data_IF_908461216278
#
_entry.id   IF_908461216278
#
_cell.length_a   1.000
_cell.length_b   1.000
_cell.length_c   1.000
_cell.angle_alpha   90.00
_cell.angle_beta   90.00
_cell.angle_gamma   90.00
#
_symmetry.space_group_name_H-M   'P 1'
#
loop_
_entity.id
_entity.type
_entity.pdbx_description
1 polymer ?
#
# COMPACT_ATOMS: atom_id res chain seq x y z
N UNK A 1 -34.35 -14.92 54.81
CA UNK A 1 -33.22 -14.04 54.56
C UNK A 1 -32.86 -14.30 53.04
N UNK A 2 -33.61 -14.18 52.33
CA UNK A 2 -33.35 -14.54 50.62
C UNK A 2 -33.83 -13.18 49.88
N UNK A 3 -34.51 -11.77 50.46
CA UNK A 3 -34.82 -10.95 49.99
C UNK A 3 -33.72 -10.00 49.89
N UNK A 4 -32.93 -9.26 50.26
CA UNK A 4 -31.81 -8.70 51.12
C UNK A 4 -30.56 -8.60 49.73
N UNK A 5 -30.68 -10.05 49.19
CA UNK A 5 -29.58 -10.20 48.24
C UNK A 5 -30.12 -9.88 46.95
N UNK A 6 -31.61 -9.90 46.79
CA UNK A 6 -32.13 -9.65 44.88
C UNK A 6 -32.01 -7.66 45.30
N UNK A 7 -32.43 -7.13 46.08
CA UNK A 7 -31.93 -5.76 45.98
C UNK A 7 -30.42 -5.23 46.00
N UNK A 8 -29.48 -5.74 46.10
CA UNK A 8 -28.13 -5.46 46.25
C UNK A 8 -27.62 -5.60 44.58
N UNK A 9 -27.97 -6.26 43.95
CA UNK A 9 -27.77 -7.27 42.38
C UNK A 9 -28.19 -5.86 41.70
N UNK A 10 -29.45 -5.76 41.63
CA UNK A 10 -30.16 -4.32 41.38
C UNK A 10 -30.14 -2.97 41.15
N UNK A 11 -29.02 -2.97 42.20
CA UNK A 11 -28.00 -1.27 42.19
C UNK A 11 -26.76 -1.57 41.49
N UNK A 12 -26.42 -2.92 41.71
CA UNK A 12 -24.93 -2.64 41.20
C UNK A 12 -25.08 -2.43 38.92
N UNK A 13 -25.97 -3.20 38.56
CA UNK A 13 -26.62 -2.99 37.66
C UNK A 13 -26.79 -1.46 37.06
N UNK A 14 -27.51 -0.56 37.51
CA UNK A 14 -27.65 0.96 37.60
C UNK A 14 -26.48 1.86 37.72
N UNK A 15 -25.09 1.12 38.55
CA UNK A 15 -24.07 1.83 38.59
C UNK A 15 -23.09 1.55 37.23
N UNK A 16 -22.79 0.90 36.62
CA UNK A 16 -22.74 0.59 35.32
C UNK A 16 -22.69 1.22 34.03
N UNK A 17 -24.01 1.58 34.21
CA UNK A 17 -24.58 2.67 33.13
C UNK A 17 -24.41 3.62 33.18
N UNK A 18 -23.19 4.75 33.86
CA UNK A 18 -23.11 6.12 34.05
C UNK A 18 -21.70 5.79 34.10
N UNK A 19 -20.58 5.05 33.23
CA UNK A 19 -19.42 4.85 32.31
C UNK A 19 -19.40 6.57 31.39
N UNK A 20 -19.11 7.63 31.51
CA UNK A 20 -18.96 8.49 30.14
C UNK A 20 -18.41 7.20 28.99
N UNK A 21 -18.92 6.91 28.13
CA UNK A 21 -18.26 6.34 26.70
C UNK A 21 -17.56 7.69 26.40
N UNK A 22 -16.16 8.04 27.19
CA UNK A 22 -15.28 8.71 26.15
C UNK A 22 -14.75 7.66 25.43
N UNK A 23 -15.23 7.32 24.24
CA UNK A 23 -14.64 6.69 23.20
C UNK A 23 -13.25 7.73 22.31
N UNK A 24 -12.35 7.68 22.93
CA UNK A 24 -11.00 8.71 22.77
C UNK A 24 -11.46 8.72 20.94
N UNK A 25 -11.26 9.80 20.64
CA UNK A 25 -11.32 10.31 19.21
C UNK A 25 -9.77 9.58 18.76
N UNK A 26 -8.94 9.42 19.99
CA UNK A 26 -7.58 9.17 19.75
C UNK A 26 -7.50 7.71 19.40
N UNK A 27 -8.24 6.73 19.93
CA UNK A 27 -8.48 5.23 19.47
C UNK A 27 -9.43 5.21 17.94
N UNK A 28 -10.19 5.98 18.03
CA UNK A 28 -10.81 5.11 16.24
C UNK A 28 -9.88 5.88 15.42
N UNK A 29 -8.76 7.10 15.14
CA UNK A 29 -8.00 7.87 14.56
C UNK A 29 -6.55 6.33 14.17
N UNK A 30 -6.23 6.05 15.57
CA UNK A 30 -5.40 4.86 15.70
C UNK A 30 -5.56 3.64 15.22
N UNK A 31 -6.65 3.21 15.41
CA UNK A 31 -6.99 1.90 15.20
C UNK A 31 -7.29 2.04 13.29
N UNK A 32 -8.12 3.19 12.97
CA UNK A 32 -8.49 3.40 11.35
C UNK A 32 -6.68 3.19 10.77
N UNK A 33 -5.56 4.00 11.59
CA UNK A 33 -4.85 4.28 10.40
C UNK A 33 -3.32 2.96 10.77
N UNK A 34 -3.64 2.16 11.75
CA UNK A 34 -3.02 0.71 11.95
C UNK A 34 -4.22 0.29 10.95
N UNK A 35 -4.93 0.34 10.61
CA UNK A 35 -5.39 -0.88 9.78
C UNK A 35 -5.22 -0.40 8.35
N UNK A 36 -5.12 1.07 7.77
CA UNK A 36 -4.47 1.31 6.87
C UNK A 36 -3.49 0.61 6.24
N UNK A 37 -2.42 0.62 7.22
CA UNK A 37 -0.85 0.47 7.23
C UNK A 37 -1.06 -1.36 7.13
N UNK A 38 -1.69 -1.99 8.02
CA UNK A 38 -1.92 -3.69 7.68
C UNK A 38 -2.14 -3.62 5.99
N UNK A 39 -3.22 -3.05 5.61
CA UNK A 39 -3.93 -2.91 4.33
C UNK A 39 -3.07 -2.51 2.92
N UNK A 40 -2.48 -1.89 3.23
CA UNK A 40 -0.84 -0.70 2.37
C UNK A 40 0.48 -2.29 2.12
N UNK A 41 0.17 -2.79 3.38
CA UNK A 41 1.31 -3.85 3.36
C UNK A 41 1.13 -5.07 3.08
N UNK A 42 -0.32 -5.40 2.88
CA UNK A 42 -0.86 -6.73 1.80
C UNK A 42 -0.63 -6.39 0.76
N UNK A 43 -1.09 -4.97 -0.09
CA UNK A 43 -1.65 -4.75 -1.37
C UNK A 43 -0.19 -4.81 -1.88
N UNK A 44 0.94 -4.38 -1.42
CA UNK A 44 2.54 -3.98 -1.47
C UNK A 44 2.80 -5.52 -1.75
N UNK A 45 2.71 -6.72 -0.68
CA UNK A 45 3.42 -7.96 -1.13
C UNK A 45 2.73 -8.88 -1.64
N UNK A 46 1.05 -8.08 -2.07
CA UNK A 46 0.67 -9.26 -3.16
C UNK A 46 0.98 -8.74 -4.65
N UNK A 47 1.12 -7.43 -4.83
CA UNK A 47 1.49 -7.02 -5.82
C UNK A 47 3.35 -7.08 -6.39
N UNK A 48 4.17 -7.24 -5.25
CA UNK A 48 5.68 -7.37 -5.27
C UNK A 48 5.93 -8.23 -4.58
N UNK A 49 6.33 -9.28 -4.98
CA UNK A 49 6.93 -10.50 -3.90
C UNK A 49 8.31 -9.59 -3.14
N UNK A 50 8.19 -9.49 -1.54
CA UNK A 50 8.98 -9.07 -0.35
C UNK A 50 9.20 -7.46 -0.37
N UNK A 51 7.92 -7.00 -1.13
CA UNK A 51 8.39 -5.53 -0.13
C UNK A 51 7.58 -5.78 0.55
N UNK A 52 7.64 -6.18 1.59
CA UNK A 52 7.44 -5.97 2.84
C UNK A 52 8.95 -4.98 3.70
N UNK A 53 9.87 -5.79 2.79
CA UNK A 53 11.59 -5.36 3.54
C UNK A 53 11.38 -3.70 3.61
N UNK A 54 10.72 -3.10 2.35
CA UNK A 54 10.82 -1.36 1.90
C UNK A 54 10.06 -0.69 3.34
N UNK A 55 9.04 -1.66 3.91
CA UNK A 55 8.31 -0.37 5.27
C UNK A 55 7.49 0.06 4.02
N UNK A 56 6.61 -0.38 3.26
CA UNK A 56 5.77 -0.10 2.44
C UNK A 56 4.73 1.14 2.57
N UNK A 57 4.03 0.75 4.05
CA UNK A 57 3.00 2.00 4.57
C UNK A 57 3.74 3.14 5.00
N UNK A 58 4.96 2.99 5.75
CA UNK A 58 5.87 4.14 6.04
C UNK A 58 5.86 4.99 5.34
N UNK A 59 6.73 4.61 3.96
CA UNK A 59 6.84 5.39 2.72
C UNK A 59 5.80 5.75 1.69
N UNK A 60 4.99 5.29 2.01
CA UNK A 60 3.51 5.79 1.44
C UNK A 60 2.85 6.93 2.00
N UNK A 61 2.75 7.00 3.13
CA UNK A 61 2.56 7.94 4.30
C UNK A 61 3.39 9.15 3.65
N UNK A 62 4.53 9.45 4.28
CA UNK A 62 5.17 10.11 3.04
C UNK A 62 5.35 10.60 1.91
N UNK A 63 5.07 9.73 0.58
CA UNK A 63 4.25 10.13 -0.59
C UNK A 63 2.96 11.14 -0.01
N UNK A 64 2.38 10.48 0.24
CA UNK A 64 0.97 11.42 0.87
C UNK A 64 0.82 12.41 1.42
N UNK A 65 1.88 12.61 2.33
CA UNK A 65 2.42 14.12 3.16
C UNK A 65 2.94 15.16 1.77
N UNK A 66 3.73 14.68 0.86
CA UNK A 66 4.26 15.26 -0.15
C UNK A 66 3.29 15.77 -1.46
N UNK A 67 1.86 15.26 -1.32
CA UNK A 67 1.23 15.45 -2.28
C UNK A 67 1.64 14.71 -3.53
N UNK A 68 2.20 13.59 -3.64
CA UNK A 68 2.86 13.10 -4.96
C UNK A 68 1.89 12.38 -5.73
N UNK A 69 2.09 12.96 -7.11
CA UNK A 69 0.94 13.03 -7.99
C UNK A 69 -0.51 12.95 -7.66
N UNK A 70 -0.97 13.66 -6.74
CA UNK A 70 -1.96 13.79 -6.11
C UNK A 70 -2.83 12.63 -5.08
N UNK A 71 -1.84 11.79 -4.55
CA UNK A 71 -2.00 10.98 -3.93
C UNK A 71 -2.38 11.01 -2.36
N UNK A 72 -4.00 10.83 -2.25
CA UNK A 72 -3.85 11.41 -0.74
C UNK A 72 -4.37 9.96 0.39
N UNK A 73 -5.01 10.36 1.71
CA UNK A 73 -5.43 9.01 2.49
C UNK A 73 -6.66 8.98 1.87
N UNK A 74 -7.51 9.67 1.14
CA UNK A 74 -8.88 9.39 0.81
C UNK A 74 -8.44 8.57 -0.66
N UNK A 75 -7.29 8.64 -1.32
CA UNK A 75 -6.97 7.54 -2.26
C UNK A 75 -6.93 6.14 -2.06
N UNK A 76 -6.45 5.89 -0.63
CA UNK A 76 -6.01 4.76 -0.21
C UNK A 76 -7.36 4.07 0.54
N UNK A 77 -8.06 5.13 1.02
CA UNK A 77 -9.39 4.70 1.47
C UNK A 77 -10.45 4.21 0.50
N UNK A 78 -10.96 5.09 -0.21
CA UNK A 78 -11.48 4.46 -1.58
C UNK A 78 -11.12 3.20 -1.93
N UNK A 79 -9.32 3.05 -2.70
CA UNK A 79 -9.35 1.60 -2.84
C UNK A 79 -9.62 0.03 -1.84
N UNK A 80 -9.18 0.74 -0.78
CA UNK A 80 -9.78 -0.39 0.57
C UNK A 80 -11.17 -0.93 0.19
N UNK A 81 -12.21 0.24 0.16
CA UNK A 81 -13.11 -0.17 0.01
C UNK A 81 -13.61 -1.02 -1.35
N UNK A 82 -12.62 -0.17 -2.25
CA UNK A 82 -13.04 -0.92 -3.42
C UNK A 82 -12.66 -2.53 -3.41
N UNK A 83 -11.66 -2.73 -3.05
CA UNK A 83 -10.94 -3.89 -3.20
C UNK A 83 -11.93 -5.49 -2.26
N UNK A 84 -12.05 -4.32 -1.14
CA UNK A 84 -13.21 -5.21 0.37
C UNK A 84 -14.83 -5.66 -0.32
N UNK A 85 -15.38 -4.23 -1.69
CA UNK A 85 -16.73 -4.73 -2.16
C UNK A 85 -16.43 -5.84 -3.17
N UNK A 86 -15.48 -6.16 -3.53
CA UNK A 86 -15.15 -6.73 -5.29
C UNK A 86 -14.84 -8.09 -5.40
N UNK A 87 -15.05 -8.74 -4.27
CA UNK A 87 -15.60 -10.10 -3.32
C UNK A 87 -16.32 -10.32 -2.58
N UNK A 88 -16.53 -9.26 -1.84
CA UNK A 88 -17.70 -9.14 -0.66
C UNK A 88 -17.14 -9.87 0.76
N UNK A 89 -15.86 -9.94 0.40
CA UNK A 89 -15.22 -10.27 1.81
C UNK A 89 -13.35 -9.48 1.96
N UNK A 90 -13.29 -9.25 3.44
CA UNK A 90 -12.32 -7.94 3.59
C UNK A 90 -11.00 -9.00 3.10
N UNK A 91 -10.48 -7.94 2.35
CA UNK A 91 -8.74 -7.82 1.48
C UNK A 91 -8.08 -8.74 2.44
N UNK A 92 -8.16 -8.15 3.45
CA UNK A 92 -7.20 -8.31 4.37
C UNK A 92 -6.94 -9.66 5.24
N UNK A 93 -7.97 -10.00 5.25
CA UNK A 93 -8.83 -11.22 5.91
C UNK A 93 -8.18 -12.47 4.64
N UNK A 94 -7.93 -12.37 3.70
CA UNK A 94 -7.71 -13.59 2.88
C UNK A 94 -6.22 -13.89 2.86
N UNK A 95 -5.97 -14.61 2.50
CA UNK A 95 -4.81 -15.72 1.79
C UNK A 95 -3.64 -14.62 0.84
N UNK A 96 -2.34 -14.75 1.30
CA UNK A 96 -2.04 -14.02 0.43
C UNK A 96 -2.05 -14.60 -1.30
N UNK A 97 -1.91 -15.90 -1.76
CA UNK A 97 -2.44 -16.29 -2.71
C UNK A 97 -3.58 -16.00 -3.13
N UNK A 98 -5.25 -15.78 -2.37
CA UNK A 98 -6.07 -15.24 -2.87
C UNK A 98 -6.05 -13.31 -2.51
N UNK A 99 -5.33 -12.96 -2.37
CA UNK A 99 -4.81 -11.76 -2.37
C UNK A 99 -4.46 -11.53 -3.48
N UNK A 100 -3.14 -11.61 -4.43
CA UNK A 100 -2.64 -11.95 -5.80
C UNK A 100 -3.80 -12.22 -6.60
N UNK A 101 -4.85 -12.93 -6.74
CA UNK A 101 -5.85 -13.68 -7.42
C UNK A 101 -6.53 -11.86 -7.55
N UNK A 102 -7.55 -11.88 -6.31
CA UNK A 102 -7.99 -10.58 -6.08
C UNK A 102 -7.50 -9.52 -6.86
N UNK A 103 -6.42 -9.67 -6.84
CA UNK A 103 -5.70 -7.77 -6.52
C UNK A 103 -5.47 -7.61 -8.36
N UNK A 104 -5.25 -9.16 -9.03
CA UNK A 104 -5.01 -9.04 -10.45
C UNK A 104 -6.18 -8.66 -11.22
N UNK A 105 -7.18 -9.62 -10.95
CA UNK A 105 -8.52 -9.17 -11.26
C UNK A 105 -9.26 -7.99 -10.95
N UNK A 106 -8.78 -7.41 -10.42
CA UNK A 106 -9.12 -6.15 -9.72
C UNK A 106 -8.75 -5.21 -10.84
N UNK A 107 -6.87 -5.55 -10.63
CA UNK A 107 -6.89 -4.36 -11.42
C UNK A 107 -6.91 -4.54 -12.97
N UNK A 108 -6.98 -5.36 -13.14
CA UNK A 108 -7.49 -5.59 -14.59
C UNK A 108 -8.77 -4.81 -15.30
N UNK A 109 -9.11 -5.27 -13.94
CA UNK A 109 -11.18 -4.62 -14.01
C UNK A 109 -10.40 -2.79 -13.97
N UNK A 110 -9.74 -2.68 -13.27
CA UNK A 110 -9.69 -0.80 -13.25
C UNK A 110 -8.63 -0.72 -14.83
N UNK A 111 -8.03 -1.10 -15.35
CA UNK A 111 -7.34 -0.76 -16.55
C UNK A 111 -7.94 -1.15 -17.85
N UNK A 112 -9.12 -1.80 -17.90
CA UNK A 112 -10.48 -1.47 -18.72
C UNK A 112 -11.26 -0.54 -18.59
N UNK A 113 -11.33 -0.29 -17.12
CA UNK A 113 -12.11 1.02 -17.31
C UNK A 113 -11.69 2.23 -16.61
N UNK A 114 -10.73 2.91 -17.09
CA UNK A 114 -9.85 3.61 -16.47
C UNK A 114 -10.60 5.25 -15.90
N UNK A 115 -11.29 5.05 -16.68
CA UNK A 115 -12.06 6.55 -16.52
C UNK A 115 -13.09 6.86 -15.06
N UNK A 116 -13.43 5.57 -14.46
CA UNK A 116 -13.96 5.30 -12.84
C UNK A 116 -13.32 6.07 -12.18
N UNK A 117 -13.58 6.31 -11.26
CA UNK A 117 -12.95 6.82 -9.96
C UNK A 117 -12.06 5.74 -9.35
N UNK A 118 -12.86 5.20 -8.89
CA UNK A 118 -11.81 3.91 -8.46
C UNK A 118 -10.74 3.08 -9.13
N UNK A 119 -10.54 3.05 -10.28
CA UNK A 119 -9.54 3.15 -11.29
C UNK A 119 -8.71 4.17 -10.73
N UNK A 120 -9.09 5.15 -11.15
CA UNK A 120 -8.10 6.02 -11.21
C UNK A 120 -7.10 6.37 -9.36
N UNK A 121 -7.83 6.30 -8.55
CA UNK A 121 -7.36 5.98 -7.30
C UNK A 121 -6.45 4.80 -7.53
N UNK A 122 -7.00 3.59 -7.62
CA UNK A 122 -6.13 2.53 -7.97
C UNK A 122 -4.88 2.33 -8.56
N UNK A 123 -4.91 3.10 -9.57
CA UNK A 123 -3.50 3.03 -10.87
C UNK A 123 -2.55 3.94 -9.85
N UNK A 124 -3.01 5.29 -9.17
CA UNK A 124 -2.37 6.62 -8.47
C UNK A 124 -1.54 5.53 -7.29
N UNK A 125 -2.06 5.02 -6.56
CA UNK A 125 -2.07 3.83 -5.51
C UNK A 125 -0.90 2.94 -6.01
N UNK A 126 -1.00 2.24 -6.92
CA UNK A 126 -0.47 1.29 -7.78
C UNK A 126 1.01 1.54 -8.21
N UNK A 127 0.66 3.08 -8.50
CA UNK A 127 1.90 3.39 -9.37
C UNK A 127 2.81 4.31 -8.08
N UNK A 128 2.48 4.68 -7.08
CA UNK A 128 3.42 4.50 -5.93
C UNK A 128 3.89 3.72 -4.87
N UNK A 129 3.09 3.24 -4.49
CA UNK A 129 3.69 1.40 -4.25
C UNK A 129 5.19 1.23 -5.12
N UNK A 130 5.12 0.95 -6.64
CA UNK A 130 6.04 0.66 -7.72
C UNK A 130 6.94 1.51 -7.51
N UNK A 131 6.49 2.16 -7.53
CA UNK A 131 8.19 3.73 -7.56
C UNK A 131 8.80 3.89 -6.38
N UNK A 132 8.25 3.68 -5.17
CA UNK A 132 8.93 3.35 -3.87
C UNK A 132 9.57 2.30 -3.96
N UNK A 133 9.13 0.94 -4.29
CA UNK A 133 9.66 -0.17 -4.32
C UNK A 133 10.91 -0.39 -5.25
N UNK A 134 10.77 0.14 -6.53
CA UNK A 134 11.90 0.42 -7.52
C UNK A 134 13.06 1.37 -7.56
N UNK A 135 12.26 2.25 -6.74
CA UNK A 135 13.45 3.14 -5.89
C UNK A 135 13.88 3.37 -4.98
N UNK A 136 14.03 1.71 -3.98
CA UNK A 136 14.68 1.55 -2.93
C UNK A 136 15.87 0.29 -3.16
N UNK A 137 16.54 0.57 -2.59
CA UNK A 137 17.86 -0.24 -3.09
C UNK A 137 17.67 -1.88 -2.89
N UNK A 138 16.52 -2.45 -2.18
CA UNK A 138 16.00 -3.58 -2.02
C UNK A 138 15.18 -4.02 -3.15
N UNK A 139 14.66 -3.14 -3.83
CA UNK A 139 13.85 -3.37 -4.73
C UNK A 139 14.24 -3.27 -6.35
N UNK A 140 15.40 -2.17 -6.02
CA UNK A 140 16.54 -2.52 -7.51
C UNK A 140 17.59 -3.04 -7.47
N UNK A 141 17.81 -3.58 -6.70
CA UNK A 141 18.89 -4.94 -6.68
C UNK A 141 18.60 -6.08 -6.61
N UNK A 142 17.08 -6.33 -6.40
CA UNK A 142 16.69 -7.71 -6.09
C UNK A 142 15.97 -7.95 -7.42
N UNK A 143 15.59 -7.26 -8.19
CA UNK A 143 14.64 -6.51 -9.56
C UNK A 143 15.13 -6.77 -10.58
N UNK A 144 16.48 -6.00 -10.77
CA UNK A 144 17.18 -5.14 -12.05
C UNK A 144 18.01 -6.18 -11.81
N UNK A 145 18.37 -6.91 -13.12
CA UNK A 145 19.77 -7.15 -13.20
C UNK A 145 20.71 -6.51 -14.13
N UNK A 146 21.72 -6.11 -12.98
CA UNK A 146 22.45 -4.97 -13.77
C UNK A 146 23.94 -5.38 -14.24
N UNK A 147 23.87 -5.48 -15.19
CA UNK A 147 24.99 -5.66 -16.20
C UNK A 147 26.05 -4.58 -15.89
N UNK A 148 27.41 -4.41 -15.32
CA UNK A 148 28.04 -3.62 -15.77
C UNK A 148 28.83 -3.75 -16.51
N UNK A 149 28.10 -2.72 -17.38
CA UNK A 149 28.36 -2.63 -19.07
C UNK A 149 29.62 -1.58 -18.31
N UNK A 150 30.99 -2.04 -18.98
CA UNK A 150 32.32 -1.06 -18.50
C UNK A 150 32.02 -0.20 -19.70
N UNK A 151 31.73 1.23 -19.46
CA UNK A 151 32.15 2.03 -20.01
C UNK A 151 33.04 2.02 -21.14
N UNK A 152 32.45 1.80 -22.70
CA UNK A 152 32.66 1.93 -23.25
C UNK A 152 33.16 2.91 -24.36
N UNK A 153 34.13 3.87 -24.29
CA UNK A 153 34.22 4.76 -25.14
C UNK A 153 33.79 4.55 -26.76
N UNK A 154 32.84 4.66 -27.47
CA UNK A 154 32.64 4.48 -28.88
C UNK A 154 32.77 5.75 -29.61
N UNK A 155 33.69 6.55 -30.65
CA UNK A 155 33.36 7.83 -30.73
C UNK A 155 32.18 8.03 -31.98
N UNK A 156 32.12 6.51 -32.85
CA UNK A 156 31.05 6.55 -33.81
C UNK A 156 30.28 6.07 -33.54
N UNK A 157 29.05 6.07 -32.85
CA UNK A 157 27.91 5.18 -32.62
C UNK A 157 27.02 5.43 -33.57
N UNK A 158 27.13 4.19 -34.83
CA UNK A 158 26.02 4.35 -36.02
C UNK A 158 25.15 4.55 -35.85
N UNK A 159 24.13 5.64 -35.85
CA UNK A 159 23.00 5.84 -35.16
C UNK A 159 21.90 5.55 -36.72
N UNK A 160 21.26 4.07 -36.78
CA UNK A 160 20.20 3.72 -37.95
C UNK A 160 18.70 4.17 -37.64
N UNK A 161 17.78 4.27 -38.21
CA UNK A 161 16.45 4.97 -38.03
C UNK A 161 16.13 3.43 -36.96
N UNK A 162 16.23 1.99 -36.89
CA UNK A 162 16.10 1.12 -36.48
C UNK A 162 16.81 0.55 -35.20
N UNK A 163 17.97 1.56 -34.57
CA UNK A 163 18.67 1.49 -33.15
C UNK A 163 17.50 2.21 -31.67
N UNK A 164 17.18 0.91 -31.05
CA UNK A 164 16.74 1.12 -29.78
C UNK A 164 17.60 2.24 -29.44
N UNK A 165 16.72 3.23 -28.78
CA UNK A 165 17.33 4.08 -27.16
C UNK A 165 17.74 3.36 -26.04
N UNK A 166 19.31 3.83 -26.21
CA UNK A 166 19.99 3.62 -24.75
C UNK A 166 19.93 4.43 -23.88
N UNK A 167 20.05 3.69 -22.54
CA UNK A 167 19.87 4.58 -21.05
C UNK A 167 21.24 4.33 -20.91
N UNK A 168 22.05 5.31 -20.81
CA UNK A 168 23.53 4.97 -19.65
C UNK A 168 23.13 6.23 -18.42
N UNK A 169 22.76 5.34 -17.11
CA UNK A 169 23.51 6.35 -15.89
C UNK A 169 24.55 6.26 -15.97
N UNK A 170 25.23 7.19 -15.90
CA UNK A 170 26.73 7.42 -15.71
C UNK A 170 27.31 7.64 -14.21
N UNK A 171 26.56 7.87 -13.33
CA UNK A 171 26.22 8.61 -12.29
C UNK A 171 27.41 7.84 -10.76
N UNK A 172 27.50 6.30 -10.93
CA UNK A 172 27.45 5.18 -9.89
C UNK A 172 29.20 4.41 -10.30
N UNK A 173 29.85 5.53 -10.26
CA UNK A 173 31.25 4.54 -9.88
C UNK A 173 32.20 5.58 -9.63
N UNK A 174 32.55 5.85 -7.82
CA UNK A 174 33.87 6.83 -7.14
C UNK A 174 35.01 5.79 -6.78
N UNK A 175 35.98 5.62 -7.30
CA UNK A 175 36.90 4.73 -7.01
C UNK A 175 38.08 5.22 -5.97
N UNK A 176 37.81 4.19 -4.88
CA UNK A 176 39.13 4.89 -3.28
C UNK A 176 40.08 4.23 -3.74
#
# INVERSE_FOLDING_TARGET
MQNAKLLQRRTLVKLLAALPLVVSMDTFSVVEKNENDAFICCVAEALIPGALKIQPSKLLKDLVKVGWLGLTENSIAVVKHSLDSFKGNKYSELTLAQQRAVLSEFDECCYNSPDKLESQHWLLLKNGLLSLYFSSEIGASGTLSYHPVPGQWRPDISIAEATPAMYNDWLAVWFT
#
